data_IF_621041586958
#
_entry.id   IF_621041586958
#
_cell.length_a   1.000
_cell.length_b   1.000
_cell.length_c   1.000
_cell.angle_alpha   90.00
_cell.angle_beta   90.00
_cell.angle_gamma   90.00
#
_symmetry.space_group_name_H-M   'P 1'
#
loop_
_entity.id
_entity.type
_entity.pdbx_description
1 polymer ?
#
# COMPACT_ATOMS: atom_id res chain seq x y z
N UNK A 1 -4.34 2.48 13.98
CA UNK A 1 -5.51 2.89 14.12
C UNK A 1 -6.55 2.53 13.22
N UNK A 2 -7.43 2.51 14.14
CA UNK A 2 -8.92 1.48 13.08
C UNK A 2 -8.93 2.45 11.85
N UNK A 3 -8.86 3.82 12.28
CA UNK A 3 -9.83 4.79 11.36
C UNK A 3 -8.42 5.31 10.18
N UNK A 4 -7.05 4.62 10.47
CA UNK A 4 -6.77 4.16 9.10
C UNK A 4 -7.04 3.41 8.17
N UNK A 5 -6.90 2.14 8.66
CA UNK A 5 -7.73 0.86 8.31
C UNK A 5 -9.03 0.98 7.19
N UNK A 6 -9.90 1.51 8.20
CA UNK A 6 -11.03 2.33 7.79
C UNK A 6 -11.24 3.04 6.52
N UNK A 7 -9.85 4.21 6.45
CA UNK A 7 -9.55 5.03 5.46
C UNK A 7 -9.07 4.31 4.07
N UNK A 8 -8.60 3.54 4.59
CA UNK A 8 -7.64 2.66 3.20
C UNK A 8 -8.75 2.12 2.17
N UNK A 9 -9.73 1.04 2.85
CA UNK A 9 -10.66 0.29 2.72
C UNK A 9 -11.27 1.22 2.11
N UNK A 10 -12.01 2.59 2.40
CA UNK A 10 -12.56 3.02 1.52
C UNK A 10 -12.32 3.85 0.18
N UNK A 11 -11.09 3.78 -0.04
CA UNK A 11 -10.01 4.79 -0.97
C UNK A 11 -10.30 3.37 -2.06
N UNK A 12 -10.03 2.15 -1.95
CA UNK A 12 -9.97 0.69 -2.23
C UNK A 12 -11.60 0.54 -2.86
N UNK A 13 -12.35 0.52 -2.03
CA UNK A 13 -14.20 0.66 -2.93
C UNK A 13 -14.49 1.62 -3.50
N UNK A 14 -13.66 2.77 -3.31
CA UNK A 14 -13.40 3.86 -4.57
C UNK A 14 -12.99 3.53 -5.58
N UNK A 15 -12.12 2.67 -5.93
CA UNK A 15 -11.37 2.07 -6.90
C UNK A 15 -10.24 2.33 -7.13
N UNK A 16 -9.80 3.01 -5.89
CA UNK A 16 -8.68 3.72 -6.23
C UNK A 16 -7.45 2.86 -6.98
N UNK A 17 -6.21 3.50 -7.61
CA UNK A 17 -5.36 2.49 -8.06
C UNK A 17 -4.20 2.21 -6.99
N UNK A 18 -4.41 0.74 -6.38
CA UNK A 18 -3.28 0.27 -4.96
C UNK A 18 -2.13 0.47 -5.75
N UNK A 19 -1.71 0.42 -6.64
CA UNK A 19 0.09 0.21 -6.59
C UNK A 19 0.08 1.37 -7.22
N UNK A 20 -1.08 3.07 -7.41
CA UNK A 20 -0.16 4.34 -7.51
C UNK A 20 0.82 4.33 -6.88
N UNK A 21 1.77 5.21 -7.44
CA UNK A 21 2.97 5.43 -6.38
C UNK A 21 3.19 7.16 -6.38
N UNK A 22 4.07 7.66 -5.30
CA UNK A 22 4.48 8.98 -5.79
C UNK A 22 5.93 9.43 -6.51
N UNK A 23 6.21 9.97 -6.73
CA UNK A 23 7.35 10.18 -7.61
C UNK A 23 8.30 9.89 -7.30
N UNK A 24 9.10 9.16 -5.86
CA UNK A 24 10.01 8.41 -6.25
C UNK A 24 9.67 6.64 -5.59
N UNK A 25 8.53 6.12 -6.95
CA UNK A 25 8.07 5.07 -6.76
C UNK A 25 7.47 4.41 -5.62
N UNK A 26 7.68 4.96 -4.67
CA UNK A 26 6.38 4.52 -3.07
C UNK A 26 5.41 4.24 -3.56
N UNK A 27 5.02 3.17 -3.34
CA UNK A 27 3.08 2.91 -3.30
C UNK A 27 2.86 2.34 -1.43
N UNK A 28 1.37 3.10 -1.46
CA UNK A 28 0.83 2.74 -0.25
C UNK A 28 1.31 1.31 0.64
N UNK A 29 1.70 0.32 0.07
CA UNK A 29 2.40 -0.93 0.26
C UNK A 29 3.35 -0.71 0.97
N UNK A 30 4.48 0.14 0.24
CA UNK A 30 5.74 -0.11 0.82
C UNK A 30 6.14 0.65 2.30
N UNK A 31 5.14 1.89 2.18
CA UNK A 31 4.78 2.61 3.29
C UNK A 31 4.25 1.99 4.41
N UNK A 32 3.22 1.00 3.98
CA UNK A 32 2.67 0.15 5.25
C UNK A 32 3.13 -0.54 5.68
N UNK A 33 4.77 -1.47 5.05
CA UNK A 33 5.14 -2.47 5.53
C UNK A 33 6.30 -1.46 6.46
N UNK A 34 6.88 -0.55 6.09
CA UNK A 34 7.89 0.44 6.87
C UNK A 34 7.52 0.13 8.02
N UNK A 35 5.73 0.82 8.07
CA UNK A 35 5.20 1.27 9.44
C UNK A 35 4.81 0.35 10.01
N UNK A 36 5.29 -1.45 9.62
CA UNK A 36 4.72 -2.02 10.30
C UNK A 36 3.15 -2.03 10.71
N UNK A 37 2.79 -1.87 9.76
CA UNK A 37 0.86 -1.72 10.07
C UNK A 37 0.19 -2.76 9.63
N UNK A 38 0.16 -4.04 10.01
CA UNK A 38 -0.20 -5.21 9.27
C UNK A 38 -1.85 -4.96 8.78
N UNK A 39 -2.72 -4.72 9.59
CA UNK A 39 -4.07 -4.24 9.39
C UNK A 39 -4.17 -3.68 7.94
N UNK A 40 -3.34 -2.37 7.38
CA UNK A 40 -3.23 -2.06 6.11
C UNK A 40 -2.65 -3.09 5.12
N UNK A 41 -1.12 -3.71 5.20
CA UNK A 41 -1.20 -4.67 4.49
C UNK A 41 -1.62 -5.57 3.97
N UNK A 42 -2.58 -6.13 4.90
CA UNK A 42 -3.61 -6.68 4.58
C UNK A 42 -4.81 -6.78 3.87
N UNK A 43 -5.64 -5.05 4.15
CA UNK A 43 -5.85 -4.54 2.97
C UNK A 43 -5.14 -4.50 1.29
N UNK A 44 -4.43 -3.91 1.71
CA UNK A 44 -3.32 -2.95 0.05
C UNK A 44 -3.41 -4.77 -0.40
N UNK A 45 -3.02 -5.67 0.74
CA UNK A 45 -2.73 -7.34 -0.45
C UNK A 45 -3.97 -8.03 -0.83
N UNK A 46 -4.72 -7.65 -0.43
CA UNK A 46 -6.11 -8.52 -0.16
C UNK A 46 -6.93 -7.62 -1.51
N UNK A 47 -6.45 -6.18 -1.98
CA UNK A 47 -7.05 -5.79 -3.13
C UNK A 47 -6.52 -6.09 -3.94
N UNK A 48 -5.27 -6.58 -4.10
CA UNK A 48 -4.04 -7.26 -5.26
C UNK A 48 -3.03 -6.59 -5.88
N UNK A 49 -2.24 -5.51 -4.25
CA UNK A 49 -1.81 -4.56 -4.30
C UNK A 49 -0.06 -5.52 -5.45
N UNK A 50 0.43 -4.91 -5.79
CA UNK A 50 1.70 -5.70 -6.35
C UNK A 50 3.07 -5.89 -5.08
N UNK A 51 3.61 -6.85 -4.38
CA UNK A 51 4.16 -7.28 -3.38
C UNK A 51 5.08 -7.25 -4.03
N UNK A 52 5.80 -7.15 -4.97
CA UNK A 52 7.21 -7.44 -5.29
C UNK A 52 7.34 -5.82 -6.44
N UNK A 53 6.61 -5.21 -6.15
CA UNK A 53 6.71 -3.65 -7.57
C UNK A 53 7.71 -3.46 -6.90
N UNK A 54 8.93 -2.67 -7.59
CA UNK A 54 10.65 -1.93 -6.66
C UNK A 54 10.31 -0.49 -7.25
N UNK A 55 10.46 0.34 -6.16
CA UNK A 55 10.61 1.72 -6.25
C UNK A 55 11.70 2.26 -7.07
N UNK A 56 11.93 3.49 -7.10
CA UNK A 56 13.30 4.01 -7.94
C UNK A 56 14.42 3.86 -7.58
N UNK A 57 14.38 3.43 -5.98
CA UNK A 57 16.04 3.03 -5.53
C UNK A 57 16.14 1.38 -5.59
N UNK A 58 14.89 0.69 -6.53
CA UNK A 58 15.17 -0.53 -6.69
C UNK A 58 14.75 -1.37 -5.29
N UNK A 59 14.11 -1.12 -4.34
CA UNK A 59 13.93 -1.48 -3.00
C UNK A 59 12.06 -1.64 -3.68
N UNK A 60 11.49 -3.16 -3.09
CA UNK A 60 10.14 -3.43 -2.87
C UNK A 60 9.43 -3.43 -1.43
N UNK A 61 8.45 -3.47 -1.41
CA UNK A 61 7.92 -3.32 -0.01
C UNK A 61 8.38 -4.49 1.26
N UNK A 62 8.82 -5.61 0.53
CA UNK A 62 9.42 -6.80 1.25
C UNK A 62 10.90 -6.57 1.53
#
# INVERSE_FOLDING_TARGET
>A
SRGATDIVRYLIDQKADVDKSDSSGWTALHIAVSAGNEDIVQELVGAGADVNKRNDKGLSPL
#
